data_IF_421745059236
#
_entry.id   IF_421745059236
#
_cell.length_a   1.000
_cell.length_b   1.000
_cell.length_c   1.000
_cell.angle_alpha   90.00
_cell.angle_beta   90.00
_cell.angle_gamma   90.00
#
_symmetry.space_group_name_H-M   'P 1'
#
loop_
_entity.id
_entity.type
_entity.pdbx_description
1 polymer ?
#
# COMPACT_ATOMS: atom_id res chain seq x y z
N UNK A 1 44.95 -15.52 -47.10
CA UNK A 1 43.53 -15.49 -46.81
C UNK A 1 42.85 -16.82 -45.20
N UNK A 2 43.86 -17.33 -45.13
CA UNK A 2 43.43 -18.20 -44.01
C UNK A 2 43.49 -18.21 -42.55
N UNK A 3 44.45 -16.85 -42.73
CA UNK A 3 44.95 -16.58 -41.03
C UNK A 3 44.05 -15.17 -40.81
N UNK A 4 43.07 -14.58 -41.51
CA UNK A 4 42.34 -13.54 -40.99
C UNK A 4 41.11 -14.42 -40.30
N UNK A 5 40.47 -15.69 -40.90
CA UNK A 5 39.44 -16.53 -40.79
C UNK A 5 39.65 -17.22 -39.32
N UNK A 6 40.85 -17.36 -38.69
CA UNK A 6 41.33 -18.15 -37.79
C UNK A 6 41.09 -17.00 -36.29
N UNK A 7 41.73 -16.00 -36.53
CA UNK A 7 41.46 -14.63 -35.64
C UNK A 7 40.30 -14.06 -35.50
N UNK A 8 39.47 -13.97 -36.70
CA UNK A 8 37.98 -13.80 -36.60
C UNK A 8 37.18 -14.57 -35.79
N UNK A 9 37.39 -16.27 -35.96
CA UNK A 9 37.14 -17.16 -34.95
C UNK A 9 37.27 -17.12 -33.75
N UNK A 10 38.63 -16.86 -32.94
CA UNK A 10 39.11 -16.50 -31.68
C UNK A 10 38.44 -15.51 -31.37
N UNK A 11 38.45 -14.26 -31.59
CA UNK A 11 37.71 -13.33 -31.39
C UNK A 11 36.00 -13.39 -31.02
N UNK A 12 34.97 -14.27 -32.50
CA UNK A 12 33.80 -15.05 -31.88
C UNK A 12 33.90 -15.50 -30.64
N UNK A 13 34.75 -16.62 -30.23
CA UNK A 13 34.78 -17.73 -29.43
C UNK A 13 35.28 -16.67 -27.99
N UNK A 14 35.80 -15.45 -27.67
CA UNK A 14 36.32 -14.72 -26.59
C UNK A 14 34.85 -13.79 -26.08
N UNK A 15 34.28 -13.66 -27.41
CA UNK A 15 32.76 -12.44 -27.27
C UNK A 15 31.20 -13.39 -26.53
N UNK A 16 31.50 -14.87 -27.15
CA UNK A 16 30.82 -15.98 -26.15
C UNK A 16 31.05 -16.41 -24.57
N UNK A 17 32.19 -16.33 -24.61
CA UNK A 17 32.27 -16.48 -22.97
C UNK A 17 32.94 -14.99 -22.02
N UNK A 18 32.15 -14.06 -22.11
CA UNK A 18 31.65 -13.10 -21.48
C UNK A 18 30.43 -13.57 -20.79
N UNK A 19 30.56 -14.09 -19.24
CA UNK A 19 28.50 -14.49 -18.74
C UNK A 19 28.08 -13.01 -19.33
N UNK A 20 27.66 -12.83 -20.01
CA UNK A 20 26.42 -11.41 -19.59
C UNK A 20 25.78 -11.25 -18.21
N UNK A 21 26.46 -10.46 -17.88
CA UNK A 21 26.09 -10.50 -16.42
C UNK A 21 24.98 -8.98 -16.78
N UNK A 22 23.56 -9.02 -17.15
CA UNK A 22 22.45 -8.26 -17.14
C UNK A 22 22.82 -7.84 -15.79
N UNK A 23 22.71 -6.69 -15.77
CA UNK A 23 22.44 -6.45 -13.73
C UNK A 23 21.02 -5.93 -13.83
N UNK A 24 20.76 -6.98 -13.28
CA UNK A 24 19.62 -7.51 -12.94
C UNK A 24 18.98 -5.94 -11.96
N UNK A 25 18.21 -4.72 -12.05
CA UNK A 25 18.33 -4.09 -11.09
C UNK A 25 17.19 -4.60 -10.20
N UNK A 26 17.21 -4.32 -8.85
CA UNK A 26 16.39 -4.98 -7.82
C UNK A 26 15.04 -3.76 -8.36
N UNK A 27 14.19 -5.03 -8.74
CA UNK A 27 12.67 -4.42 -8.54
C UNK A 27 12.56 -3.54 -7.25
N UNK A 28 11.96 -2.50 -6.70
CA UNK A 28 11.36 -1.86 -5.69
C UNK A 28 9.90 -2.28 -6.07
N UNK A 29 9.15 -2.34 -4.51
CA UNK A 29 8.03 -2.66 -4.63
C UNK A 29 7.19 -1.73 -2.93
N UNK A 30 6.24 -1.54 -2.83
CA UNK A 30 5.51 -1.00 -1.86
C UNK A 30 5.13 -2.48 -1.37
N UNK A 31 5.43 -2.63 -0.13
CA UNK A 31 4.68 -3.55 0.75
C UNK A 31 4.42 -2.53 2.08
N UNK A 32 2.55 -3.39 2.12
CA UNK A 32 2.42 -3.36 4.01
C UNK A 32 2.97 -4.32 4.76
N UNK A 33 3.45 -4.07 6.26
CA UNK A 33 4.46 -4.89 6.80
C UNK A 33 3.58 -4.51 7.86
N UNK A 34 2.79 -5.33 8.71
CA UNK A 34 2.44 -5.87 10.20
C UNK A 34 3.20 -6.17 11.08
N UNK A 35 3.41 -5.66 11.88
CA UNK A 35 3.95 -5.36 13.10
C UNK A 35 3.09 -5.99 14.54
N UNK A 36 3.94 -6.88 15.31
CA UNK A 36 3.17 -7.40 16.82
C UNK A 36 3.68 -6.02 16.94
N UNK A 37 2.66 -4.86 18.22
CA UNK A 37 2.94 -4.00 19.05
C UNK A 37 3.77 -4.58 20.22
N UNK A 38 3.14 -5.78 20.89
CA UNK A 38 4.26 -6.03 21.96
C UNK A 38 5.24 -6.85 21.88
N UNK A 39 5.88 -6.81 20.54
CA UNK A 39 7.35 -6.68 20.38
C UNK A 39 8.01 -5.17 20.36
N UNK A 40 7.45 -4.31 20.40
CA UNK A 40 8.06 -2.94 20.07
C UNK A 40 9.23 -2.46 21.70
N UNK A 41 10.54 -2.32 21.17
CA UNK A 41 11.51 -2.27 22.20
C UNK A 41 10.90 -1.22 23.09
N UNK A 42 10.91 -0.86 24.74
CA UNK A 42 10.76 -0.36 25.72
C UNK A 42 11.35 1.07 25.10
N UNK A 43 12.25 1.14 24.59
CA UNK A 43 13.56 1.95 24.29
C UNK A 43 12.88 2.97 23.25
N UNK A 44 11.81 2.68 22.26
CA UNK A 44 11.14 3.69 21.40
C UNK A 44 9.53 4.16 22.44
N UNK A 45 9.79 5.78 21.90
CA UNK A 45 8.26 6.28 22.22
C UNK A 45 7.33 6.15 21.17
N UNK A 46 7.84 6.34 20.32
CA UNK A 46 7.08 5.90 19.01
C UNK A 46 6.59 4.40 18.30
N UNK A 47 6.11 4.26 17.39
CA UNK A 47 5.80 3.32 16.64
C UNK A 47 6.84 4.55 15.21
N UNK A 48 6.78 4.91 14.84
CA UNK A 48 7.21 6.05 13.41
C UNK A 48 9.05 5.58 13.78
N UNK A 49 9.56 5.80 14.96
CA UNK A 49 10.63 5.84 15.52
C UNK A 49 11.28 4.23 15.49
N UNK A 50 10.80 3.40 16.12
CA UNK A 50 10.65 1.96 16.00
C UNK A 50 10.77 1.23 14.53
N UNK A 51 9.90 1.84 13.30
CA UNK A 51 9.58 1.23 12.02
C UNK A 51 10.54 1.84 11.41
N UNK A 52 11.40 3.21 11.76
CA UNK A 52 11.93 3.74 10.74
C UNK A 52 13.89 3.21 11.34
N UNK A 53 13.91 3.19 12.32
CA UNK A 53 15.55 2.54 12.68
C UNK A 53 14.95 0.80 12.38
N UNK A 54 14.21 0.29 12.28
CA UNK A 54 13.95 -1.01 11.24
C UNK A 54 14.73 -1.08 9.75
N UNK A 55 13.36 -0.27 9.50
CA UNK A 55 14.09 0.11 8.12
C UNK A 55 15.95 0.36 7.41
N UNK A 56 15.95 1.51 8.32
CA UNK A 56 17.54 1.60 8.42
C UNK A 56 18.62 0.54 8.61
N UNK A 57 18.11 -0.20 9.49
CA UNK A 57 19.17 -1.05 10.37
C UNK A 57 18.71 -2.67 8.90
N UNK A 58 17.44 -2.92 8.38
CA UNK A 58 17.88 -3.54 6.80
C UNK A 58 18.14 -2.94 5.45
N UNK A 59 18.53 -1.68 5.19
CA UNK A 59 19.00 -1.11 4.52
C UNK A 59 20.73 -1.31 4.57
N UNK A 60 21.18 -0.66 5.73
CA UNK A 60 22.16 -1.20 6.06
C UNK A 60 23.02 -2.78 5.88
N UNK A 61 21.94 -3.57 6.08
CA UNK A 61 22.63 -5.22 6.85
C UNK A 61 22.18 -5.66 5.11
N UNK A 62 21.70 -5.19 3.88
CA UNK A 62 21.42 -5.78 2.55
C UNK A 62 22.46 -5.16 1.72
N UNK A 63 22.99 -3.63 1.89
CA UNK A 63 24.01 -3.39 1.06
C UNK A 63 23.95 -3.80 -0.57
N UNK A 64 23.24 -3.46 -0.91
CA UNK A 64 23.02 -3.34 -2.67
C UNK A 64 22.82 -1.98 -3.08
N UNK A 65 23.52 -1.95 -3.87
CA UNK A 65 23.50 -0.81 -5.24
C UNK A 65 22.57 -0.50 -5.81
N UNK A 66 21.25 -0.24 -4.40
CA UNK A 66 20.24 0.41 -5.05
C UNK A 66 20.34 1.81 -4.92
N UNK A 67 19.76 2.73 -6.43
CA UNK A 67 19.19 4.24 -6.11
C UNK A 67 19.31 4.62 -4.91
N UNK A 68 19.79 5.72 -4.30
CA UNK A 68 20.33 5.90 -2.80
C UNK A 68 18.90 6.93 -2.66
N UNK A 69 17.88 5.93 -2.03
CA UNK A 69 17.01 6.13 -1.08
C UNK A 69 17.05 6.83 0.35
N UNK A 70 17.50 7.45 0.93
CA UNK A 70 17.62 7.69 2.45
C UNK A 70 16.53 6.75 3.15
N UNK A 71 16.16 6.27 3.89
CA UNK A 71 15.43 5.45 4.55
C UNK A 71 14.21 5.66 4.72
N UNK A 72 14.42 6.80 5.40
CA UNK A 72 13.13 7.64 5.74
C UNK A 72 12.28 8.14 4.31
N UNK A 73 12.93 7.52 2.89
CA UNK A 73 12.06 8.17 1.60
C UNK A 73 11.47 6.87 1.71
N UNK A 74 11.90 5.75 2.23
CA UNK A 74 11.35 4.31 1.60
C UNK A 74 9.83 3.73 2.56
N UNK A 75 10.04 4.80 4.11
CA UNK A 75 8.96 4.76 5.00
C UNK A 75 7.61 5.67 4.24
N UNK A 76 6.80 4.69 4.14
CA UNK A 76 5.65 5.83 3.43
C UNK A 76 4.44 6.09 4.43
N UNK A 77 3.92 5.48 4.97
CA UNK A 77 3.19 5.35 6.22
C UNK A 77 3.17 4.53 7.22
N UNK A 78 3.04 4.97 8.38
CA UNK A 78 2.47 4.25 9.91
C UNK A 78 1.59 4.16 10.54
N UNK A 79 0.82 3.09 10.31
CA UNK A 79 -0.37 2.79 11.51
C UNK A 79 -0.75 2.00 12.41
N UNK A 80 -1.49 2.77 13.04
CA UNK A 80 -1.32 2.58 14.59
C UNK A 80 -2.57 2.51 15.21
N UNK A 81 -3.66 2.33 14.28
CA UNK A 81 -5.28 2.32 14.71
C UNK A 81 -5.49 1.12 14.59
N UNK A 82 -6.12 1.13 13.01
CA UNK A 82 -6.94 -0.43 12.29
C UNK A 82 -5.79 -1.44 12.20
N UNK A 83 -4.48 -1.40 12.50
CA UNK A 83 -3.75 -2.53 11.80
C UNK A 83 -2.08 -1.37 13.05
N UNK A 84 -1.30 -2.27 13.28
CA UNK A 84 -0.23 -1.63 13.88
C UNK A 84 1.17 -2.30 13.25
N UNK A 85 1.81 -1.31 11.83
CA UNK A 85 2.62 -1.86 11.44
C UNK A 85 3.20 -0.88 10.32
N UNK A 86 3.45 -0.37 8.99
CA UNK A 86 3.96 0.82 8.53
C UNK A 86 4.00 0.02 6.68
N UNK A 87 3.94 1.31 5.74
CA UNK A 87 4.41 1.11 4.57
C UNK A 87 5.57 1.42 4.13
N UNK A 88 6.02 0.36 3.34
CA UNK A 88 7.57 1.19 2.76
C UNK A 88 7.75 0.69 1.22
N UNK A 89 9.01 1.17 0.66
CA UNK A 89 9.10 0.79 -0.86
C UNK A 89 10.12 -0.54 -0.46
N UNK A 90 10.25 -1.54 -0.43
CA UNK A 90 11.68 -2.79 -0.50
C UNK A 90 11.97 -3.17 -1.64
N UNK A 91 13.17 -3.43 -1.82
CA UNK A 91 13.95 -4.57 -2.50
C UNK A 91 13.33 -6.03 -2.32
N UNK A 92 13.74 -6.75 -3.30
CA UNK A 92 13.41 -8.35 -2.47
C UNK A 92 14.15 -8.90 -1.36
N UNK A 93 15.55 -8.15 -1.66
CA UNK A 93 16.72 -8.41 -0.16
C UNK A 93 16.26 -7.61 0.63
N UNK A 94 15.80 -6.76 0.64
CA UNK A 94 15.18 -5.86 2.18
C UNK A 94 14.18 -6.77 2.36
N UNK A 95 13.09 -7.18 1.70
CA UNK A 95 11.52 -7.69 1.69
C UNK A 95 12.18 -9.12 2.85
N UNK A 96 13.36 -9.68 2.23
CA UNK A 96 13.57 -11.36 2.97
C UNK A 96 14.41 -10.84 4.04
N UNK A 97 15.40 -9.61 4.38
CA UNK A 97 15.67 -8.99 6.08
C UNK A 97 14.71 -8.89 7.08
N UNK A 98 13.82 -8.23 6.32
CA UNK A 98 12.44 -7.75 6.66
C UNK A 98 11.04 -8.82 7.61
N UNK A 99 11.53 -9.99 6.55
CA UNK A 99 10.74 -11.01 7.60
C UNK A 99 11.45 -11.61 8.85
N UNK A 100 12.65 -11.43 8.96
CA UNK A 100 13.32 -12.02 10.39
C UNK A 100 13.72 -11.04 11.49
N UNK A 101 12.95 -9.94 10.82
CA UNK A 101 12.98 -8.71 11.80
C UNK A 101 12.24 -8.92 12.93
N UNK A 102 12.72 -8.54 14.32
CA UNK A 102 11.75 -8.70 15.57
C UNK A 102 10.64 -7.71 15.33
N UNK A 103 9.56 -8.62 16.05
CA UNK A 103 7.96 -8.11 15.63
C UNK A 103 7.32 -8.34 14.50
N UNK A 104 8.18 -8.72 13.08
CA UNK A 104 7.45 -8.83 12.24
C UNK A 104 6.27 -10.25 12.51
N UNK A 105 5.28 -10.00 11.36
CA UNK A 105 4.21 -10.67 11.86
C UNK A 105 3.88 -10.92 9.94
N UNK A 106 3.77 -10.11 9.42
CA UNK A 106 3.80 -10.39 7.70
C UNK A 106 3.99 -9.19 6.83
N UNK A 107 3.76 -9.69 5.64
CA UNK A 107 4.05 -8.41 4.47
C UNK A 107 2.89 -8.86 3.42
N UNK A 108 2.40 -7.86 2.76
CA UNK A 108 1.55 -7.88 1.65
C UNK A 108 2.38 -6.58 0.74
N UNK A 109 2.12 -7.10 -0.43
CA UNK A 109 2.51 -6.58 -1.58
C UNK A 109 1.25 -5.52 -1.98
N UNK A 110 1.64 -4.30 -1.94
CA UNK A 110 0.71 -3.21 -1.99
C UNK A 110 0.44 -3.23 -3.58
N UNK A 111 -0.71 -2.75 -3.65
CA UNK A 111 -1.82 -3.39 -5.40
C UNK A 111 -2.98 -2.04 -5.26
N UNK A 112 -2.46 -1.26 -6.74
CA UNK A 112 -3.76 -0.77 -7.13
C UNK A 112 -4.82 -1.48 -6.95
N UNK A 113 -6.05 -0.99 -6.34
CA UNK A 113 -7.11 -1.19 -6.72
C UNK A 113 -7.88 -0.37 -8.19
N UNK A 114 -9.11 -0.90 -8.37
CA UNK A 114 -9.89 -0.07 -10.16
C UNK A 114 -11.36 -0.13 -9.30
N UNK A 115 -11.63 0.70 -9.90
CA UNK A 115 -13.33 1.29 -9.57
C UNK A 115 -13.80 -0.18 -10.20
N UNK A 116 -14.59 -0.72 -9.54
CA UNK A 116 -15.62 -1.62 -9.91
C UNK A 116 -16.39 -1.33 -10.42
N UNK A 117 -17.47 0.03 -10.23
CA UNK A 117 -18.90 0.28 -10.39
C UNK A 117 -18.97 1.89 -10.51
N UNK A 118 -20.05 2.33 -11.32
CA UNK A 118 -20.38 3.36 -10.89
C UNK A 118 -21.88 4.05 -10.59
N UNK A 119 -22.33 2.76 -10.69
CA UNK A 119 -23.56 2.64 -10.79
C UNK A 119 -23.40 1.59 -9.21
N UNK A 120 -23.75 2.27 -8.11
CA UNK A 120 -23.29 0.92 -6.76
C UNK A 120 -24.73 0.65 -6.23
N UNK A 121 -25.68 1.67 -6.38
CA UNK A 121 -27.35 0.79 -5.90
C UNK A 121 -27.52 -0.54 -6.96
N UNK A 122 -27.23 -0.33 -8.31
CA UNK A 122 -27.47 -1.48 -9.16
C UNK A 122 -26.40 -2.83 -8.97
N UNK A 123 -25.35 -2.19 -8.56
CA UNK A 123 -24.21 -3.14 -8.45
C UNK A 123 -24.72 -4.41 -7.10
N UNK A 124 -25.01 -3.33 -6.05
CA UNK A 124 -25.21 -3.79 -4.52
C UNK A 124 -26.64 -5.02 -4.61
N UNK A 125 -27.61 -4.26 -6.16
CA UNK A 125 -28.80 -5.12 -6.11
C UNK A 125 -29.89 -4.30 -5.22
N UNK A 126 -29.60 -3.08 -4.47
CA UNK A 126 -30.65 -2.50 -3.84
C UNK A 126 -32.01 -1.64 -4.36
N UNK A 127 -33.24 -1.91 -4.16
CA UNK A 127 -34.40 -1.72 -4.87
C UNK A 127 -35.63 -1.22 -3.70
N UNK A 128 -36.07 -0.12 -3.72
CA UNK A 128 -37.20 0.65 -2.98
C UNK A 128 -38.25 -0.43 -2.06
N UNK A 129 -38.70 -1.48 -2.88
CA UNK A 129 -40.03 -1.54 -2.36
C UNK A 129 -39.22 -3.52 -2.01
N UNK A 130 -38.14 -3.91 -1.94
CA UNK A 130 -37.82 -5.13 -1.37
C UNK A 130 -36.46 -5.03 -1.06
N UNK A 131 -36.18 -6.12 -0.20
CA UNK A 131 -34.60 -6.72 0.06
C UNK A 131 -34.18 -5.42 1.25
N UNK A 132 -32.68 -5.49 1.11
CA UNK A 132 -31.64 -4.35 1.97
C UNK A 132 -32.33 -2.77 2.42
N UNK A 133 -32.88 -2.00 1.56
CA UNK A 133 -33.73 -0.63 1.98
C UNK A 133 -34.82 -0.98 2.49
N UNK A 134 -35.69 -1.69 2.47
CA UNK A 134 -36.95 -1.44 3.15
C UNK A 134 -36.64 -2.39 4.76
N UNK A 135 -35.78 -3.52 4.38
CA UNK A 135 -35.52 -4.52 5.86
C UNK A 135 -34.89 -3.70 7.09
N UNK A 136 -34.21 -2.19 6.37
CA UNK A 136 -33.32 -1.46 7.18
C UNK A 136 -33.94 -0.24 7.52
N UNK A 137 -34.99 -0.12 7.04
CA UNK A 137 -35.96 1.30 7.47
C UNK A 137 -34.95 2.24 6.75
N UNK A 138 -34.94 2.08 5.22
CA UNK A 138 -33.73 2.69 4.52
C UNK A 138 -32.64 3.30 4.81
N UNK A 139 -31.96 2.68 6.02
CA UNK A 139 -30.62 3.26 6.65
C UNK A 139 -31.40 4.29 7.60
N UNK A 140 -32.51 4.38 8.41
CA UNK A 140 -32.38 5.67 9.08
C UNK A 140 -32.23 5.28 10.69
N UNK A 141 -31.19 6.16 10.92
CA UNK A 141 -30.14 6.40 12.19
C UNK A 141 -28.95 5.49 12.46
N UNK A 142 -28.38 4.24 10.63
CA UNK A 142 -27.26 4.02 10.31
C UNK A 142 -26.40 5.27 9.92
N UNK A 143 -24.92 5.00 10.17
CA UNK A 143 -23.79 5.79 9.79
C UNK A 143 -23.22 4.76 9.00
N UNK A 144 -22.77 5.57 7.81
CA UNK A 144 -22.51 4.54 6.37
C UNK A 144 -21.28 5.59 6.22
N UNK A 145 -20.05 4.99 6.50
CA UNK A 145 -19.18 4.95 5.82
C UNK A 145 -18.47 4.43 4.44
N UNK A 146 -18.26 5.01 3.92
CA UNK A 146 -17.78 5.29 2.47
C UNK A 146 -16.66 5.34 2.15
N UNK A 147 -15.47 4.31 0.90
CA UNK A 147 -14.00 4.82 0.95
C UNK A 147 -14.17 4.96 -0.74
N UNK A 148 -14.50 5.82 -1.49
CA UNK A 148 -14.64 6.21 -2.84
C UNK A 148 -13.68 7.25 -3.54
N UNK A 149 -13.97 7.41 -4.91
CA UNK A 149 -13.21 8.39 -4.78
C UNK A 149 -13.99 10.13 -4.67
N UNK A 150 -14.56 9.90 -4.18
CA UNK A 150 -15.32 11.51 -3.00
C UNK A 150 -17.02 11.32 -3.55
N UNK A 151 -17.57 12.74 -2.91
CA UNK A 151 -18.63 12.77 -3.48
C UNK A 151 -18.82 14.25 -3.91
N UNK A 152 -20.18 14.60 -4.57
CA UNK A 152 -20.83 16.03 -4.67
C UNK A 152 -21.84 16.91 -4.08
N UNK A 153 -21.07 17.36 -2.82
CA UNK A 153 -21.87 17.47 -1.63
C UNK A 153 -22.79 18.94 -2.05
N UNK A 154 -22.63 19.45 -3.35
CA UNK A 154 -23.99 20.29 -4.26
C UNK A 154 -24.98 19.49 -4.78
N UNK A 155 -24.60 18.12 -5.01
CA UNK A 155 -25.68 17.30 -5.83
C UNK A 155 -26.86 17.28 -4.68
N UNK A 156 -27.81 17.46 -5.58
CA UNK A 156 -29.56 17.66 -4.94
C UNK A 156 -29.49 16.03 -3.96
N UNK A 157 -28.85 14.94 -4.61
CA UNK A 157 -29.03 13.62 -3.92
C UNK A 157 -28.28 13.54 -2.39
N UNK A 158 -27.82 14.67 -2.15
CA UNK A 158 -27.39 14.92 -0.46
C UNK A 158 -27.68 16.33 0.49
N UNK A 159 -29.43 16.39 -0.53
CA UNK A 159 -30.36 17.11 0.20
C UNK A 159 -30.63 16.99 1.48
N UNK A 160 -30.17 17.36 2.76
CA UNK A 160 -30.84 17.25 4.10
C UNK A 160 -32.61 17.71 4.16
N UNK A 161 -32.88 17.79 3.43
CA UNK A 161 -34.38 18.28 3.57
C UNK A 161 -35.53 17.09 3.54
N UNK A 162 -35.90 17.22 4.81
CA UNK A 162 -36.68 16.61 5.43
C UNK A 162 -36.06 15.38 6.75
N UNK A 163 -34.63 15.43 6.41
CA UNK A 163 -33.72 14.36 7.17
C UNK A 163 -34.56 14.92 8.34
N UNK A 164 -34.20 13.69 9.37
CA UNK A 164 -34.33 13.79 10.98
C UNK A 164 -32.79 14.63 11.17
N UNK A 165 -32.56 14.91 12.55
CA UNK A 165 -31.82 15.33 13.08
C UNK A 165 -30.39 14.27 13.12
N UNK A 166 -29.14 15.29 13.43
CA UNK A 166 -27.95 14.09 13.13
C UNK A 166 -27.56 13.30 13.89
N UNK A 167 -27.34 11.81 13.95
CA UNK A 167 -27.23 10.94 15.18
C UNK A 167 -25.90 11.24 15.99
N UNK A 168 -26.22 11.83 17.31
CA UNK A 168 -25.45 12.23 18.53
C UNK A 168 -23.65 11.04 17.99
N UNK A 169 -23.96 9.93 18.12
CA UNK A 169 -22.90 9.70 18.18
C UNK A 169 -21.63 9.78 17.05
N UNK A 170 -22.12 10.48 15.08
CA UNK A 170 -21.80 10.59 14.63
C UNK A 170 -20.66 11.68 14.55
N UNK A 171 -19.12 11.52 14.61
CA UNK A 171 -18.29 12.52 14.90
C UNK A 171 -17.62 13.13 13.56
N UNK A 172 -18.13 13.20 12.20
CA UNK A 172 -17.80 13.79 11.28
C UNK A 172 -17.93 14.93 11.46
N UNK A 173 -18.28 15.54 10.05
CA UNK A 173 -18.36 17.37 9.64
C UNK A 173 -19.28 17.20 8.57
N UNK A 174 -20.42 18.21 8.38
CA UNK A 174 -21.29 18.44 7.38
C UNK A 174 -19.94 19.09 6.10
N UNK A 175 -19.97 18.69 5.20
CA UNK A 175 -19.05 19.86 3.88
C UNK A 175 -20.19 20.46 3.11
N UNK A 176 -19.87 21.61 2.84
CA UNK A 176 -20.88 22.77 1.62
C UNK A 176 -20.39 22.50 0.41
N UNK A 177 -21.20 21.92 -0.30
CA UNK A 177 -21.17 22.34 -1.83
C UNK A 177 -20.79 23.73 -2.26
N UNK A 178 -19.86 23.82 -3.37
CA UNK A 178 -19.78 25.09 -4.15
C UNK A 178 -21.03 25.12 -5.09
#
# INVERSE_FOLDING_TARGET
>A
MATIQHILLCLWFLFAAIPQFLPTWAQMDTYIIHMDLASMPKAFSSHQSWYLTTLESISDATSEATIDFPPSSKLLYTYTNALHGFSAILSPSELRAMKDSPGFVSAIKDKSVKMDTTHSSKFLGLNSKYGAWPNSDYGKDVIIGLVDSGVWPESKSYSDDGMTEIPSRWKGQCESGT
#
